data_IF_046469186592
#
_entry.id   IF_046469186592
#
_cell.length_a   1.000
_cell.length_b   1.000
_cell.length_c   1.000
_cell.angle_alpha   90.00
_cell.angle_beta   90.00
_cell.angle_gamma   90.00
#
_symmetry.space_group_name_H-M   'P 1'
#
loop_
_entity.id
_entity.type
_entity.pdbx_description
1 polymer ?
#
# COMPACT_ATOMS: atom_id res chain seq x y z
N UNK A 1 38.54 -29.34 48.75
CA UNK A 1 38.34 -28.40 47.54
C UNK A 1 38.22 -29.82 46.14
N UNK A 2 37.22 -30.60 46.10
CA UNK A 2 36.81 -31.92 45.70
C UNK A 2 35.76 -31.74 44.55
N UNK A 3 34.84 -31.01 45.63
CA UNK A 3 33.33 -31.33 44.93
C UNK A 3 32.90 -29.97 44.16
N UNK A 4 33.59 -28.70 44.08
CA UNK A 4 33.45 -27.78 43.31
C UNK A 4 34.19 -28.41 41.48
N UNK A 5 34.87 -29.36 41.50
CA UNK A 5 35.88 -30.06 40.02
C UNK A 5 34.44 -30.74 39.53
N UNK A 6 33.26 -31.52 40.47
CA UNK A 6 32.22 -31.99 39.88
C UNK A 6 31.42 -31.04 39.65
N UNK A 7 31.30 -30.50 40.79
CA UNK A 7 29.77 -29.91 40.46
C UNK A 7 29.73 -28.35 39.03
N UNK A 8 30.76 -28.21 39.11
CA UNK A 8 31.25 -27.32 37.66
C UNK A 8 30.57 -27.51 36.03
N UNK A 9 30.80 -28.90 36.20
CA UNK A 9 30.86 -29.31 34.28
C UNK A 9 29.62 -29.87 34.66
N UNK A 10 28.77 -30.49 35.62
CA UNK A 10 27.43 -30.59 35.40
C UNK A 10 26.26 -29.40 35.35
N UNK A 11 26.84 -28.15 35.86
CA UNK A 11 26.07 -27.10 36.01
C UNK A 11 26.37 -26.76 34.30
N UNK A 12 27.66 -26.46 33.98
CA UNK A 12 27.85 -26.45 32.70
C UNK A 12 26.95 -26.69 31.98
N UNK A 13 26.96 -28.40 31.75
CA UNK A 13 26.04 -29.31 30.85
C UNK A 13 24.71 -29.32 30.97
N UNK A 14 24.16 -28.88 32.22
CA UNK A 14 22.89 -28.50 32.55
C UNK A 14 22.56 -27.45 31.41
N UNK A 15 23.16 -26.17 32.02
CA UNK A 15 23.37 -24.56 30.60
C UNK A 15 23.16 -24.92 29.56
N UNK A 16 24.42 -25.71 29.13
CA UNK A 16 24.59 -26.36 27.15
C UNK A 16 22.90 -26.68 26.90
N UNK A 17 22.69 -27.61 27.95
CA UNK A 17 21.41 -28.71 27.24
C UNK A 17 20.00 -27.41 27.32
N UNK A 18 20.03 -26.64 28.74
CA UNK A 18 18.72 -25.71 28.37
C UNK A 18 18.74 -24.78 27.28
N UNK A 19 20.54 -23.98 27.09
CA UNK A 19 20.42 -23.42 26.07
C UNK A 19 20.17 -24.62 24.30
N UNK A 20 20.55 -25.56 24.08
CA UNK A 20 19.75 -26.07 23.07
C UNK A 20 18.25 -26.44 22.85
N UNK A 21 17.96 -26.56 24.15
CA UNK A 21 15.82 -27.03 23.97
C UNK A 21 15.45 -25.99 24.09
N UNK A 22 16.45 -24.56 24.50
CA UNK A 22 15.40 -23.18 24.14
C UNK A 22 16.03 -22.77 22.57
N UNK A 23 16.91 -23.34 21.99
CA UNK A 23 17.10 -23.13 20.61
C UNK A 23 15.99 -23.55 19.85
N UNK A 24 15.89 -24.71 20.29
CA UNK A 24 15.01 -25.71 19.52
C UNK A 24 13.32 -25.71 19.68
N UNK A 25 12.83 -25.03 20.48
CA UNK A 25 11.83 -24.27 21.23
C UNK A 25 11.51 -23.02 20.33
N UNK A 26 12.33 -22.54 20.37
CA UNK A 26 12.22 -21.01 19.42
C UNK A 26 12.22 -21.03 18.08
N UNK A 27 13.28 -22.32 17.34
CA UNK A 27 12.68 -22.83 16.09
C UNK A 27 11.11 -23.14 15.51
N UNK A 28 10.86 -24.55 16.54
CA UNK A 28 9.47 -24.45 16.82
C UNK A 28 8.55 -23.68 16.68
N UNK A 29 8.32 -22.36 17.75
CA UNK A 29 7.62 -21.43 17.29
C UNK A 29 7.99 -20.84 16.19
N UNK A 30 8.98 -20.82 15.85
CA UNK A 30 9.09 -19.70 14.34
C UNK A 30 8.37 -19.91 13.27
N UNK A 31 8.56 -21.87 13.16
CA UNK A 31 7.85 -22.51 12.42
C UNK A 31 6.49 -22.30 12.55
N UNK A 32 5.82 -22.62 13.45
CA UNK A 32 4.77 -22.62 14.39
C UNK A 32 4.16 -21.16 13.57
N UNK A 33 4.50 -20.19 13.85
CA UNK A 33 4.19 -19.03 13.83
C UNK A 33 3.87 -18.45 11.83
N UNK A 34 5.47 -18.96 11.25
CA UNK A 34 5.18 -19.20 9.81
C UNK A 34 3.84 -19.60 9.13
N UNK A 35 3.71 -20.76 9.36
CA UNK A 35 2.67 -21.83 8.96
C UNK A 35 1.05 -20.72 9.13
N UNK A 36 0.70 -20.73 10.23
CA UNK A 36 -0.05 -19.73 10.71
C UNK A 36 -0.21 -18.34 9.91
N UNK A 37 0.81 -17.55 9.89
CA UNK A 37 0.98 -16.43 9.09
C UNK A 37 0.65 -16.49 7.78
N UNK A 38 0.76 -17.95 7.29
CA UNK A 38 0.50 -17.81 5.54
C UNK A 38 -0.80 -18.52 5.60
N UNK A 39 -1.47 -19.13 6.55
CA UNK A 39 -3.03 -19.84 6.56
C UNK A 39 -3.27 -18.36 6.80
N UNK A 40 -3.43 -17.02 7.45
CA UNK A 40 -4.65 -16.22 7.78
C UNK A 40 -4.11 -15.12 6.91
N UNK A 41 -2.69 -15.21 6.08
CA UNK A 41 -2.81 -14.46 4.96
C UNK A 41 -3.52 -15.00 3.56
N UNK A 42 -3.74 -16.24 3.22
CA UNK A 42 -4.45 -16.64 2.36
C UNK A 42 -6.04 -16.30 2.71
N UNK A 43 -6.58 -16.18 3.89
CA UNK A 43 -7.71 -16.29 4.35
C UNK A 43 -8.26 -14.64 4.01
N UNK A 44 -6.90 -13.47 4.59
CA UNK A 44 -7.60 -12.52 4.18
C UNK A 44 -7.09 -12.19 2.51
N UNK A 45 -6.90 -12.91 1.81
CA UNK A 45 -6.77 -12.40 0.21
C UNK A 45 -8.08 -13.22 -0.32
N UNK A 46 -8.93 -14.37 0.49
CA UNK A 46 -10.03 -14.96 0.19
C UNK A 46 -11.38 -13.84 0.16
N UNK A 47 -11.18 -13.10 1.59
CA UNK A 47 -12.15 -12.30 2.26
C UNK A 47 -12.23 -10.91 1.50
N UNK A 48 -10.73 -10.62 1.06
CA UNK A 48 -10.60 -9.53 0.25
C UNK A 48 -11.28 -9.52 -1.18
N UNK A 49 -10.99 -10.55 -1.55
CA UNK A 49 -11.87 -11.64 -3.06
C UNK A 49 -13.20 -10.55 -2.49
N UNK A 50 -14.02 -10.77 -1.43
CA UNK A 50 -15.63 -10.58 -1.56
C UNK A 50 -15.52 -8.96 -1.83
N UNK A 51 -14.95 -8.33 -0.87
CA UNK A 51 -14.65 -6.92 -1.06
C UNK A 51 -14.32 -6.37 -2.27
N UNK A 52 -14.00 -6.82 -3.04
CA UNK A 52 -13.82 -6.72 -5.08
C UNK A 52 -14.64 -6.40 -5.33
N UNK A 53 -15.38 -8.01 -5.34
CA UNK A 53 -16.87 -8.19 -5.90
C UNK A 53 -18.08 -7.16 -5.66
N UNK A 54 -17.65 -6.54 -4.32
CA UNK A 54 -18.56 -5.25 -4.34
C UNK A 54 -18.67 -4.29 -4.58
N UNK A 55 -19.48 -3.39 -4.94
CA UNK A 55 -19.48 -1.76 -5.88
C UNK A 55 -20.51 -0.92 -4.30
N UNK A 56 -19.49 0.27 -4.55
CA UNK A 56 -20.19 1.30 -3.31
C UNK A 56 -20.45 1.11 -2.30
N UNK A 57 -21.11 1.48 -1.35
CA UNK A 57 -21.23 1.59 0.19
C UNK A 57 -20.89 0.09 0.40
N UNK A 58 -21.19 -1.05 0.64
CA UNK A 58 -21.47 -2.09 0.77
C UNK A 58 -19.89 -2.55 0.47
N UNK A 59 -19.38 -1.95 -0.83
CA UNK A 59 -18.09 -3.19 -0.97
C UNK A 59 -17.11 -1.83 -0.39
N UNK A 60 -17.28 -0.50 0.63
CA UNK A 60 -16.61 0.15 1.23
C UNK A 60 -16.87 -0.74 2.83
N UNK A 61 -18.05 -1.00 3.15
CA UNK A 61 -18.08 -1.93 4.47
C UNK A 61 -17.36 -3.07 4.69
N UNK A 62 -17.43 -3.77 3.64
CA UNK A 62 -16.83 -4.98 3.54
C UNK A 62 -15.07 -5.21 3.46
N UNK A 63 -14.50 -4.13 2.82
CA UNK A 63 -12.99 -3.74 2.97
C UNK A 63 -12.63 -3.37 4.23
N UNK A 64 -13.51 -2.78 5.22
CA UNK A 64 -13.40 -2.01 6.23
C UNK A 64 -13.06 -3.60 7.47
N UNK A 65 -14.54 -3.90 7.39
CA UNK A 65 -14.67 -5.27 7.96
C UNK A 65 -13.38 -6.29 8.16
N UNK A 66 -12.62 -6.55 6.72
CA UNK A 66 -11.71 -7.12 6.24
C UNK A 66 -10.42 -6.38 6.88
N UNK A 67 -10.00 -5.28 7.04
CA UNK A 67 -8.73 -4.57 7.52
C UNK A 67 -8.46 -4.74 8.84
N UNK A 68 -10.17 -4.92 9.43
CA UNK A 68 -10.11 -4.48 10.46
C UNK A 68 -9.94 -6.30 11.46
N UNK A 69 -10.50 -7.11 10.84
CA UNK A 69 -10.52 -8.53 11.60
C UNK A 69 -9.06 -9.15 11.11
N UNK A 70 -8.67 -8.49 10.25
CA UNK A 70 -6.79 -8.81 9.77
C UNK A 70 -5.94 -8.37 10.78
N UNK A 71 -5.76 -6.75 11.43
CA UNK A 71 -5.04 -6.17 12.56
C UNK A 71 -5.86 -7.36 13.89
N UNK A 72 -6.43 -7.81 14.16
CA UNK A 72 -7.21 -8.22 15.05
C UNK A 72 -6.59 -9.70 14.83
N UNK A 73 -6.66 -10.14 14.22
CA UNK A 73 -5.91 -11.64 13.55
C UNK A 73 -4.74 -12.10 13.60
N UNK A 74 -3.93 -11.27 13.44
CA UNK A 74 -2.18 -10.83 12.90
C UNK A 74 -1.88 -10.55 14.98
N UNK A 75 -2.87 -9.40 15.60
CA UNK A 75 -2.46 -9.25 16.88
C UNK A 75 -2.83 -10.39 17.55
N UNK A 76 -3.78 -11.02 17.39
CA UNK A 76 -4.01 -12.33 18.41
C UNK A 76 -3.21 -13.91 17.99
N UNK A 77 -2.05 -13.75 16.57
CA UNK A 77 -1.39 -14.46 16.44
C UNK A 77 -0.29 -13.85 17.15
N UNK A 78 0.13 -12.54 17.12
CA UNK A 78 1.46 -12.21 17.82
C UNK A 78 1.35 -12.67 19.41
N UNK A 79 0.58 -12.47 19.90
CA UNK A 79 0.16 -13.15 21.35
C UNK A 79 0.21 -14.13 21.37
N UNK A 80 -0.29 -15.58 20.39
CA UNK A 80 -0.01 -16.94 20.72
C UNK A 80 1.48 -17.13 20.64
N UNK A 81 2.03 -16.47 19.97
CA UNK A 81 3.94 -16.49 19.81
C UNK A 81 4.49 -15.44 20.07
N UNK A 82 4.77 -15.48 21.06
CA UNK A 82 5.47 -13.80 21.97
C UNK A 82 6.65 -14.06 21.56
N UNK A 83 7.19 -15.32 21.42
CA UNK A 83 8.95 -16.09 21.78
C UNK A 83 9.48 -15.34 19.81
N UNK A 84 8.18 -16.02 19.12
CA UNK A 84 8.54 -15.60 17.75
C UNK A 84 8.69 -14.30 17.08
N UNK A 85 7.87 -13.34 17.73
CA UNK A 85 6.96 -12.61 17.44
C UNK A 85 8.52 -11.62 17.64
N UNK A 86 8.52 -11.27 18.77
CA UNK A 86 9.72 -10.42 19.02
C UNK A 86 11.47 -11.03 18.38
N UNK A 87 11.54 -11.67 17.89
CA UNK A 87 12.89 -12.17 17.32
C UNK A 87 11.90 -12.04 15.60
N UNK A 88 11.39 -11.39 15.42
CA UNK A 88 10.87 -10.89 13.80
C UNK A 88 11.00 -9.16 13.70
N UNK A 89 11.25 -8.98 14.78
CA UNK A 89 12.21 -7.45 15.06
C UNK A 89 13.12 -7.25 13.94
N UNK A 90 12.78 -6.43 12.94
CA UNK A 90 13.77 -6.05 11.70
C UNK A 90 15.20 -6.02 12.01
N UNK A 91 15.89 -6.92 11.95
CA UNK A 91 17.30 -7.10 11.92
C UNK A 91 18.29 -5.60 10.71
N UNK A 92 18.94 -4.75 11.63
CA UNK A 92 19.57 -3.59 10.60
C UNK A 92 19.79 -4.20 9.02
N UNK A 93 19.34 -3.89 8.21
CA UNK A 93 19.99 -4.04 7.03
C UNK A 93 21.82 -3.70 6.49
N UNK A 94 22.22 -4.98 6.14
CA UNK A 94 23.84 -4.97 6.19
C UNK A 94 23.51 -4.11 4.17
N UNK A 95 23.00 -2.79 4.42
CA UNK A 95 23.04 -2.17 2.94
C UNK A 95 24.53 -1.78 2.59
N UNK A 96 24.77 -2.72 1.68
CA UNK A 96 26.50 -2.42 1.02
C UNK A 96 26.84 -1.10 0.47
N UNK A 97 25.25 0.05 0.05
CA UNK A 97 25.38 0.98 -0.56
C UNK A 97 24.18 1.88 0.27
N UNK A 98 25.15 3.18 0.69
CA UNK A 98 24.13 4.25 1.10
C UNK A 98 22.54 4.68 0.59
N UNK A 99 22.78 4.68 -0.68
CA UNK A 99 21.63 5.34 -1.44
C UNK A 99 20.42 4.19 -1.19
N UNK A 100 20.96 2.77 -1.18
CA UNK A 100 19.53 1.82 -1.24
C UNK A 100 19.60 1.82 0.61
N UNK A 101 20.28 2.63 1.16
CA UNK A 101 20.55 2.49 2.72
C UNK A 101 18.70 3.40 3.01
N UNK A 102 18.92 4.65 2.24
CA UNK A 102 18.18 5.83 2.57
C UNK A 102 17.07 5.62 1.43
N UNK A 103 16.87 4.86 -0.10
CA UNK A 103 15.38 4.09 0.30
C UNK A 103 14.99 3.53 0.53
N UNK A 104 15.38 2.43 1.27
CA UNK A 104 14.64 0.89 2.44
C UNK A 104 14.14 1.81 3.07
N UNK A 105 14.91 2.86 4.00
CA UNK A 105 14.44 3.91 5.35
C UNK A 105 13.33 4.38 4.56
N UNK A 106 13.00 5.02 3.89
CA UNK A 106 11.85 5.68 2.97
C UNK A 106 10.36 4.50 3.33
N UNK A 107 11.09 3.93 2.51
CA UNK A 107 9.99 2.44 2.22
C UNK A 107 9.57 2.29 3.68
N UNK A 108 10.31 1.60 4.72
CA UNK A 108 10.07 1.40 6.19
C UNK A 108 9.21 2.64 6.65
N UNK A 109 9.47 3.84 6.66
CA UNK A 109 8.94 4.79 7.19
C UNK A 109 7.58 5.30 6.86
N UNK A 110 7.41 5.39 5.60
CA UNK A 110 6.19 4.82 4.57
C UNK A 110 5.12 3.65 5.31
N UNK A 111 5.74 2.48 4.89
CA UNK A 111 5.22 1.30 5.76
C UNK A 111 3.88 1.62 7.50
N UNK A 112 5.10 2.24 8.25
CA UNK A 112 4.93 2.58 9.33
C UNK A 112 4.21 4.12 9.13
N UNK A 113 3.89 4.87 8.69
CA UNK A 113 3.04 5.13 8.46
C UNK A 113 1.24 4.81 7.97
N UNK A 114 1.50 4.27 7.15
CA UNK A 114 0.01 3.51 6.05
C UNK A 114 -0.03 2.63 8.02
N UNK A 115 0.92 1.71 8.20
CA UNK A 115 -0.14 0.73 9.26
C UNK A 115 -0.85 1.50 10.46
N UNK A 116 -0.30 2.56 10.80
CA UNK A 116 -0.55 3.56 11.96
C UNK A 116 -2.09 4.06 11.31
N UNK A 117 -1.85 4.58 10.13
CA UNK A 117 -3.14 5.07 9.39
C UNK A 117 -4.44 3.79 9.22
N UNK A 118 -4.02 2.72 9.03
CA UNK A 118 -4.68 1.30 9.19
C UNK A 118 -5.49 1.03 10.26
N UNK A 119 -4.27 1.07 11.65
CA UNK A 119 -4.87 0.94 12.80
C UNK A 119 -6.17 1.92 13.35
N UNK A 120 -5.87 3.40 13.17
CA UNK A 120 -6.61 4.52 13.41
C UNK A 120 -7.92 4.25 12.70
N UNK A 121 -8.04 3.42 11.34
CA UNK A 121 -9.43 3.02 11.03
C UNK A 121 -8.99 3.32 9.19
N UNK A 122 -9.24 2.28 8.72
CA UNK A 122 -9.33 1.85 7.18
C UNK A 122 -11.04 2.68 6.68
N UNK A 123 -11.05 3.70 5.98
CA UNK A 123 -12.05 4.51 5.70
C UNK A 123 -11.83 4.96 4.66
N UNK A 124 -11.93 4.54 3.38
CA UNK A 124 -11.51 5.31 2.28
C UNK A 124 -12.43 6.44 1.89
N UNK A 125 -11.94 8.04 1.18
CA UNK A 125 -12.20 8.84 1.41
C UNK A 125 -13.14 8.10 -0.15
N UNK A 126 -12.81 7.54 -1.07
CA UNK A 126 -13.48 7.04 -2.90
C UNK A 126 -12.84 5.57 -2.76
N UNK A 127 -14.10 5.12 -3.60
CA UNK A 127 -13.65 3.48 -3.42
C UNK A 127 -14.12 3.50 -5.21
N UNK A 128 -13.60 2.94 -5.92
CA UNK A 128 -14.13 2.33 -7.11
C UNK A 128 -13.35 0.81 -7.51
N UNK A 129 -14.42 0.11 -8.30
CA UNK A 129 -14.08 -1.62 -8.52
C UNK A 129 -14.06 -1.65 -10.37
N UNK A 130 -13.11 -2.32 -10.64
CA UNK A 130 -13.20 -2.59 -12.16
C UNK A 130 -12.76 -3.61 -12.49
N UNK A 131 -12.89 -4.59 -13.59
CA UNK A 131 -12.20 -5.94 -13.62
C UNK A 131 -11.67 -6.48 -12.47
N UNK A 132 -12.79 -6.77 -11.38
CA UNK A 132 -12.01 -7.50 -10.49
C UNK A 132 -11.05 -7.08 -9.46
N UNK A 133 -10.51 -5.98 -9.71
CA UNK A 133 -9.62 -4.74 -9.13
C UNK A 133 -10.58 -3.63 -8.55
N UNK A 134 -9.73 -3.19 -6.97
CA UNK A 134 -10.83 -2.10 -5.92
C UNK A 134 -9.70 -1.43 -5.89
N UNK A 135 -10.06 0.42 -6.16
CA UNK A 135 -8.89 1.12 -5.87
C UNK A 135 -9.69 2.07 -4.95
N UNK A 136 -8.71 2.14 -3.96
CA UNK A 136 -9.25 2.97 -2.99
C UNK A 136 -8.50 4.38 -2.93
N UNK A 137 -8.68 5.63 -2.62
CA UNK A 137 -8.59 6.62 -2.80
C UNK A 137 -8.62 6.70 -0.85
N UNK A 138 -7.35 6.69 0.15
CA UNK A 138 -7.40 6.78 1.28
C UNK A 138 -7.75 7.87 1.93
N UNK A 139 -7.01 9.02 1.20
CA UNK A 139 -7.00 10.21 1.94
C UNK A 139 -6.39 11.16 0.52
N UNK A 140 -6.89 12.57 0.90
CA UNK A 140 -6.64 13.51 -0.06
C UNK A 140 -6.32 14.85 0.50
N UNK A 141 -5.29 15.36 0.82
CA UNK A 141 -4.75 16.43 2.02
C UNK A 141 -3.29 17.29 1.45
N UNK A 142 -3.39 18.94 1.55
CA UNK A 142 -2.22 19.08 1.92
C UNK A 142 -1.07 18.58 2.09
N UNK A 143 0.16 18.90 1.34
CA UNK A 143 1.25 18.80 1.81
C UNK A 143 2.34 19.40 1.83
N UNK A 144 3.38 19.06 1.59
CA UNK A 144 4.96 19.46 0.68
C UNK A 144 5.18 18.52 0.08
N UNK A 145 5.35 19.05 -1.76
CA UNK A 145 6.16 17.66 -2.08
C UNK A 145 7.45 17.52 -1.70
N UNK A 146 7.87 16.24 -2.07
CA UNK A 146 9.00 15.79 -1.12
C UNK A 146 10.36 16.20 -2.10
N UNK A 147 10.37 16.82 -3.20
CA UNK A 147 11.16 16.80 -4.33
C UNK A 147 11.75 18.26 -4.52
N UNK A 148 10.40 19.16 -4.66
CA UNK A 148 10.17 20.57 -4.93
C UNK A 148 10.33 21.64 -3.91
N UNK A 149 9.94 20.45 -2.70
CA UNK A 149 9.42 21.72 -1.95
C UNK A 149 8.10 22.48 -2.12
N UNK A 150 7.12 22.70 -2.84
CA UNK A 150 6.02 23.40 -3.22
C UNK A 150 5.05 22.76 -2.56
N UNK A 151 4.04 23.43 -2.40
CA UNK A 151 2.64 23.09 -1.86
C UNK A 151 1.98 21.95 -2.79
N UNK A 152 1.73 20.76 -2.20
CA UNK A 152 1.03 20.27 -3.28
C UNK A 152 -0.05 19.30 -2.28
N UNK A 153 -0.95 18.24 -3.39
CA UNK A 153 -2.04 17.70 -2.36
C UNK A 153 -0.78 16.44 -2.66
N UNK A 154 -1.62 15.73 -1.08
CA UNK A 154 -1.28 14.22 -1.06
C UNK A 154 -2.26 13.48 -1.30
N UNK A 155 -2.24 12.31 -2.21
CA UNK A 155 -3.72 11.46 -2.23
C UNK A 155 -2.54 10.15 -1.78
N UNK A 156 -3.22 9.40 -1.17
CA UNK A 156 -2.66 8.26 -0.42
C UNK A 156 -3.80 7.05 -1.16
N UNK A 157 -3.33 6.05 -1.42
CA UNK A 157 -4.18 4.94 -2.07
C UNK A 157 -3.83 3.90 -1.83
N UNK A 158 -4.84 2.52 -1.80
CA UNK A 158 -4.99 1.12 -1.71
C UNK A 158 -5.65 0.50 -3.14
N UNK A 159 -4.43 -0.04 -3.96
CA UNK A 159 -5.32 -1.17 -4.89
C UNK A 159 -5.38 -2.49 -4.21
N UNK A 160 -6.45 -2.88 -3.98
CA UNK A 160 -6.43 -4.24 -3.58
C UNK A 160 -7.13 -5.16 -5.21
N UNK A 161 -6.10 -6.70 -5.10
CA UNK A 161 -6.33 -7.65 -6.22
C UNK A 161 -5.37 -7.56 -7.13
N UNK A 162 -4.47 -7.03 -7.45
CA UNK A 162 -3.37 -7.41 -7.97
C UNK A 162 -2.62 -8.52 -7.96
N UNK A 163 -2.48 -9.06 -9.12
CA UNK A 163 -2.19 -10.30 -9.32
C UNK A 163 -0.55 -10.92 -8.73
N UNK A 164 0.27 -11.49 -8.68
CA UNK A 164 1.36 -11.99 -8.08
C UNK A 164 1.46 -13.10 -8.45
N UNK A 165 2.93 -12.80 -9.12
CA UNK A 165 3.91 -13.96 -9.52
C UNK A 165 4.92 -13.99 -8.85
N UNK A 166 5.29 -15.29 -8.67
CA UNK A 166 6.52 -16.01 -7.95
C UNK A 166 7.72 -15.98 -9.39
N UNK A 167 8.40 -15.15 -9.39
CA UNK A 167 9.82 -15.40 -10.79
C UNK A 167 10.59 -15.96 -9.92
N UNK A 168 11.18 -16.93 -10.42
CA UNK A 168 12.49 -17.57 -10.07
C UNK A 168 13.89 -17.11 -10.98
N UNK A 169 14.69 -16.45 -9.86
CA UNK A 169 15.94 -16.13 -10.60
C UNK A 169 16.93 -16.94 -10.71
N UNK A 170 17.30 -17.23 -11.55
CA UNK A 170 18.44 -18.53 -11.86
C UNK A 170 19.51 -17.93 -12.08
N UNK A 171 20.10 -16.79 -11.01
CA UNK A 171 21.54 -16.15 -11.28
C UNK A 171 22.26 -16.72 -10.30
N UNK A 172 23.13 -17.63 -10.58
CA UNK A 172 24.25 -18.48 -9.93
C UNK A 172 23.72 -19.33 -8.78
N UNK A 173 24.74 -19.74 -7.66
CA UNK A 173 24.26 -21.05 -6.87
C UNK A 173 23.56 -20.75 -5.74
N UNK A 174 21.87 -19.94 -5.67
CA UNK A 174 21.72 -19.11 -5.39
C UNK A 174 20.22 -19.49 -5.89
N UNK A 175 19.06 -20.30 -5.97
CA UNK A 175 17.94 -19.62 -6.44
C UNK A 175 16.95 -19.02 -5.68
N UNK A 176 16.77 -17.43 -6.22
CA UNK A 176 16.45 -16.39 -5.49
C UNK A 176 14.69 -16.39 -6.05
N UNK A 177 14.05 -16.56 -5.34
CA UNK A 177 12.39 -16.45 -5.47
C UNK A 177 12.13 -15.22 -5.30
N UNK A 178 11.46 -14.29 -5.82
CA UNK A 178 11.24 -12.80 -5.88
C UNK A 178 9.76 -12.79 -6.45
N UNK A 179 8.56 -12.44 -5.58
CA UNK A 179 7.67 -11.70 -5.84
C UNK A 179 7.29 -10.42 -6.63
N UNK A 180 6.58 -10.56 -7.89
CA UNK A 180 6.65 -9.77 -8.56
C UNK A 180 5.19 -9.41 -8.98
N UNK A 181 4.70 -8.10 -8.72
CA UNK A 181 3.19 -7.59 -8.48
C UNK A 181 3.23 -6.62 -9.93
N UNK A 182 2.71 -7.16 -11.09
CA UNK A 182 3.27 -6.43 -12.49
C UNK A 182 1.64 -5.33 -12.69
N UNK A 183 1.85 -4.43 -12.26
CA UNK A 183 1.00 -3.37 -11.67
C UNK A 183 1.90 -2.15 -12.48
N UNK A 184 1.45 -1.50 -13.22
CA UNK A 184 1.62 0.09 -13.44
C UNK A 184 0.45 0.83 -13.77
N UNK A 185 0.26 1.92 -13.37
CA UNK A 185 -0.43 3.32 -13.16
C UNK A 185 0.12 3.66 -14.38
N UNK A 186 -0.86 3.70 -15.22
CA UNK A 186 -0.79 4.50 -16.73
C UNK A 186 -1.36 5.85 -17.01
N UNK A 187 -2.25 6.46 -16.23
CA UNK A 187 -2.99 7.62 -16.14
C UNK A 187 -3.70 8.28 -14.48
N UNK A 188 -2.97 9.37 -14.62
CA UNK A 188 -4.10 10.21 -13.34
C UNK A 188 -4.50 11.17 -14.54
N UNK A 189 -5.66 11.43 -14.02
CA UNK A 189 -6.47 12.61 -14.59
C UNK A 189 -7.50 12.74 -13.64
N UNK A 190 -7.41 14.49 -14.04
CA UNK A 190 -8.57 15.47 -13.04
C UNK A 190 -9.18 16.28 -14.43
N UNK A 191 -10.49 16.26 -14.05
CA UNK A 191 -11.19 17.12 -14.92
C UNK A 191 -11.95 18.00 -13.96
N UNK A 192 -11.73 19.55 -13.93
CA UNK A 192 -12.59 20.79 -13.17
C UNK A 192 -13.34 20.92 -13.59
N UNK A 193 -14.36 21.13 -12.87
CA UNK A 193 -16.21 21.84 -13.24
C UNK A 193 -16.70 22.63 -12.31
N UNK A 194 -16.44 23.85 -13.06
CA UNK A 194 -16.85 24.97 -12.58
C UNK A 194 -18.18 24.61 -11.47
N UNK A 195 -19.09 25.81 -10.71
CA UNK A 195 -20.16 25.36 -10.56
C UNK A 195 -21.41 25.49 -11.00
N UNK A 196 -21.56 25.81 -12.94
CA UNK A 196 -22.48 25.42 -13.47
C UNK A 196 -22.17 23.74 -14.17
N UNK A 197 -21.39 23.50 -13.60
CA UNK A 197 -20.91 22.30 -14.62
C UNK A 197 -20.30 22.35 -15.80
N UNK A 198 -19.66 23.28 -16.08
CA UNK A 198 -18.82 23.36 -17.10
C UNK A 198 -17.38 23.48 -17.22
N UNK A 199 -16.71 22.44 -17.60
CA UNK A 199 -15.49 22.62 -17.77
C UNK A 199 -14.18 23.56 -17.61
N UNK A 200 -13.78 23.93 -16.19
CA UNK A 200 -12.88 24.88 -15.83
C UNK A 200 -11.56 24.22 -16.75
N UNK A 201 -11.11 23.45 -16.74
CA UNK A 201 -9.47 22.73 -17.00
C UNK A 201 -9.19 21.59 -16.61
N UNK A 202 -8.25 20.99 -17.51
CA UNK A 202 -7.84 19.65 -17.03
C UNK A 202 -6.37 19.39 -16.88
N UNK A 203 -6.12 18.28 -15.64
CA UNK A 203 -4.55 17.88 -15.50
C UNK A 203 -4.78 16.48 -15.96
N UNK A 204 -3.62 16.14 -16.81
CA UNK A 204 -3.53 14.52 -16.92
C UNK A 204 -1.96 14.71 -17.06
N UNK A 205 -1.51 13.30 -16.07
CA UNK A 205 -0.19 13.09 -16.15
C UNK A 205 -0.16 11.81 -16.53
N UNK A 206 1.16 11.10 -16.31
CA UNK A 206 1.63 9.66 -16.97
C UNK A 206 0.96 8.77 -15.56
N UNK A 207 0.85 8.88 -14.44
CA UNK A 207 -0.43 7.94 -13.91
C UNK A 207 0.96 7.04 -12.56
N UNK A 208 1.81 7.33 -12.56
CA UNK A 208 2.91 6.77 -11.87
C UNK A 208 3.27 7.41 -10.38
N UNK A 209 3.15 7.09 -9.55
CA UNK A 209 3.22 7.07 -7.79
C UNK A 209 3.96 8.01 -7.68
N UNK A 210 4.31 8.72 -6.96
CA UNK A 210 5.75 8.98 -6.29
C UNK A 210 6.16 7.99 -5.53
N UNK A 211 5.57 7.37 -4.75
CA UNK A 211 5.71 5.82 -3.87
C UNK A 211 5.00 4.89 -4.03
N UNK A 212 4.94 3.86 -4.31
CA UNK A 212 4.05 2.48 -4.43
C UNK A 212 4.87 1.13 -4.08
N UNK A 213 4.41 0.71 -3.39
CA UNK A 213 4.39 -0.44 -2.20
C UNK A 213 3.85 -1.76 -2.50
N UNK A 214 4.40 -2.47 -3.51
CA UNK A 214 3.57 -3.27 -3.98
C UNK A 214 3.54 -5.01 -3.12
N UNK A 215 4.38 -4.69 -2.04
CA UNK A 215 4.23 -6.05 -1.33
C UNK A 215 4.59 -5.33 -0.22
N UNK A 216 3.46 -4.84 0.60
CA UNK A 216 3.91 -4.14 1.84
C UNK A 216 4.11 -5.02 3.07
N UNK A 217 3.58 -6.51 2.97
CA UNK A 217 3.77 -7.38 4.18
C UNK A 217 4.92 -8.00 4.60
N UNK A 218 5.83 -7.56 3.51
CA UNK A 218 7.38 -7.66 3.32
C UNK A 218 8.19 -6.98 4.26
N UNK A 219 7.81 -5.97 4.66
CA UNK A 219 8.00 -4.42 5.36
C UNK A 219 7.51 -4.55 6.69
N UNK A 220 6.53 -4.86 6.64
CA UNK A 220 5.37 -4.84 8.17
C UNK A 220 5.00 -6.13 7.98
N UNK A 221 5.16 -7.07 8.89
CA UNK A 221 3.98 -8.25 8.47
C UNK A 221 2.12 -8.07 9.21
N UNK A 222 1.92 -6.95 9.44
CA UNK A 222 0.88 -6.40 10.06
C UNK A 222 0.05 -5.67 8.78
N UNK A 223 0.44 -5.42 8.14
CA UNK A 223 0.22 -5.08 6.69
C UNK A 223 -0.53 -5.65 5.71
N UNK A 224 -1.85 -5.25 5.57
CA UNK A 224 -2.96 -6.89 4.67
C UNK A 224 -2.12 -7.11 3.65
N UNK A 225 -2.13 -8.39 3.31
CA UNK A 225 -1.32 -8.87 2.17
C UNK A 225 -2.29 -8.86 0.88
N UNK A 226 -1.69 -8.84 -0.36
CA UNK A 226 -2.21 -8.18 -1.92
C UNK A 226 -3.05 -7.05 -1.66
N UNK A 227 -2.37 -6.21 -0.89
CA UNK A 227 -3.19 -4.58 -1.34
C UNK A 227 -1.57 -4.10 -1.60
N UNK A 228 -1.50 -2.98 -3.11
CA UNK A 228 -0.62 -2.28 -3.15
C UNK A 228 -0.81 -0.85 -2.44
N UNK A 229 -0.13 -0.01 -1.85
CA UNK A 229 -0.48 1.04 -1.25
C UNK A 229 0.68 2.15 -1.74
N UNK A 230 0.23 3.56 -2.27
CA UNK A 230 0.94 4.33 -2.93
C UNK A 230 0.52 5.71 -2.07
N UNK A 231 1.53 6.44 -3.10
CA UNK A 231 1.22 8.28 -2.74
C UNK A 231 1.56 8.61 -4.03
N UNK A 232 0.56 9.42 -4.60
CA UNK A 232 0.72 10.65 -5.46
C UNK A 232 1.16 12.10 -4.94
N UNK A 233 1.82 12.60 -5.67
CA UNK A 233 1.86 13.82 -5.58
C UNK A 233 1.24 15.14 -6.77
N UNK A 234 0.44 15.75 -6.39
CA UNK A 234 -0.60 16.39 -7.42
C UNK A 234 -0.45 18.53 -7.21
N UNK A 235 -0.37 19.20 -7.96
CA UNK A 235 -0.59 20.46 -8.05
C UNK A 235 -2.21 20.72 -7.01
N UNK A 236 -2.19 21.46 -6.18
CA UNK A 236 -3.39 22.37 -5.58
C UNK A 236 -4.42 22.39 -6.72
N UNK A 237 -5.80 22.24 -6.82
CA UNK A 237 -6.85 22.49 -7.45
C UNK A 237 -6.48 23.69 -8.01
N UNK A 238 -7.74 24.13 -9.26
CA UNK A 238 -7.93 25.43 -9.54
C UNK A 238 -9.06 26.50 -8.23
N UNK A 239 -8.45 27.00 -8.12
CA UNK A 239 -9.84 27.77 -6.80
C UNK A 239 -11.20 28.27 -7.47
N UNK A 240 -11.78 27.94 -8.78
CA UNK A 240 -12.72 28.39 -9.34
C UNK A 240 -13.73 26.53 -9.52
N UNK A 241 -12.82 26.04 -9.04
CA UNK A 241 -13.13 24.83 -9.31
C UNK A 241 -14.29 24.15 -8.19
N UNK A 242 -15.61 23.63 -8.55
CA UNK A 242 -16.55 23.51 -7.54
C UNK A 242 -16.42 21.86 -7.34
N UNK A 243 -16.54 20.36 -8.67
CA UNK A 243 -16.16 19.12 -8.84
C UNK A 243 -14.94 19.14 -9.36
N UNK A 244 -14.60 18.21 -9.00
CA UNK A 244 -13.27 17.61 -10.19
C UNK A 244 -14.14 15.76 -10.25
N UNK A 245 -14.20 15.32 -11.85
CA UNK A 245 -13.91 14.10 -12.22
C UNK A 245 -12.28 13.46 -11.84
N UNK A 246 -11.80 12.91 -10.91
CA UNK A 246 -10.90 12.06 -11.18
C UNK A 246 -10.96 10.82 -11.84
N UNK A 247 -9.61 10.26 -12.92
CA UNK A 247 -10.08 9.19 -13.37
C UNK A 247 -8.32 8.85 -13.33
N UNK A 248 -8.34 6.91 -12.73
CA UNK A 248 -7.15 6.46 -12.44
C UNK A 248 -7.34 5.32 -13.50
N UNK A 249 -6.13 5.24 -14.51
CA UNK A 249 -5.47 3.92 -15.86
C UNK A 249 -4.78 3.29 -15.16
N UNK A 250 -4.97 1.85 -14.74
CA UNK A 250 -3.96 1.14 -14.21
C UNK A 250 -3.83 0.18 -15.11
N UNK A 251 -2.98 -0.59 -15.97
CA UNK A 251 -2.46 -1.70 -16.23
C UNK A 251 -1.99 -2.77 -15.65
N UNK A 252 -2.52 -4.10 -15.70
CA UNK A 252 -2.03 -4.96 -14.52
C UNK A 252 -1.97 -6.71 -15.72
N UNK A 253 -0.43 -7.34 -15.98
CA UNK A 253 -0.28 -8.24 -16.46
C UNK A 253 -1.10 -9.68 -15.48
N UNK A 254 -2.39 -10.34 -16.73
CA UNK A 254 -2.39 -11.29 -15.74
C UNK A 254 -1.84 -12.65 -15.65
N UNK A 255 -1.97 -13.44 -15.77
CA UNK A 255 -1.32 -15.16 -15.39
C UNK A 255 -0.83 -15.37 -16.66
N UNK A 256 -1.97 -15.29 -17.83
CA UNK A 256 -1.70 -15.80 -19.62
C UNK A 256 -0.63 -14.75 -20.03
N UNK A 257 -0.76 -13.55 -19.71
CA UNK A 257 0.13 -12.50 -20.10
C UNK A 257 -0.61 -11.64 -21.17
N UNK A 258 -2.34 -11.79 -20.43
CA UNK A 258 -2.85 -11.03 -20.87
C UNK A 258 -2.97 -9.89 -19.95
N UNK A 259 -3.29 -8.42 -20.39
CA UNK A 259 -3.15 -7.14 -19.79
C UNK A 259 -4.58 -7.01 -19.70
N UNK A 260 -5.20 -6.88 -18.50
CA UNK A 260 -6.18 -5.95 -17.84
C UNK A 260 -5.84 -4.06 -17.89
N UNK A 261 -6.09 -3.68 -18.42
CA UNK A 261 -7.00 -2.34 -17.86
C UNK A 261 -7.86 -1.45 -17.20
N UNK A 262 -8.15 -1.71 -16.16
CA UNK A 262 -9.07 -1.20 -15.34
C UNK A 262 -9.21 0.16 -15.15
N UNK A 263 -9.90 1.20 -15.24
CA UNK A 263 -10.00 2.30 -15.27
C UNK A 263 -10.93 3.17 -13.88
N UNK A 264 -11.05 3.56 -13.03
CA UNK A 264 -11.19 4.33 -11.82
C UNK A 264 -11.59 5.78 -11.94
N UNK A 265 -13.24 5.81 -11.98
CA UNK A 265 -13.65 7.13 -12.25
C UNK A 265 -14.43 7.13 -11.11
N UNK A 266 -14.39 8.70 -10.25
CA UNK A 266 -14.94 9.40 -9.70
C UNK A 266 -15.63 10.80 -9.73
N UNK A 267 -16.34 11.25 -9.30
CA UNK A 267 -17.00 12.49 -9.30
C UNK A 267 -16.93 13.27 -7.77
N UNK A 268 -16.09 14.01 -7.56
CA UNK A 268 -16.47 15.07 -6.44
C UNK A 268 -16.41 16.40 -5.80
N UNK A 269 -16.29 16.77 -5.29
CA UNK A 269 -17.09 18.33 -4.45
C UNK A 269 -15.40 18.43 -4.22
N UNK A 270 -14.98 19.71 -4.75
CA UNK A 270 -13.34 20.25 -4.60
C UNK A 270 -13.55 20.67 -2.82
N UNK A 271 -12.78 20.46 -2.03
CA UNK A 271 -12.98 21.24 -0.79
C UNK A 271 -11.83 22.43 -1.23
N UNK A 272 -12.23 23.51 0.21
CA UNK A 272 -11.60 24.55 0.09
C UNK A 272 -10.04 24.04 0.33
N UNK A 273 -9.79 23.16 1.55
CA UNK A 273 -8.14 23.10 1.47
C UNK A 273 -7.19 22.32 0.36
N UNK A 274 -7.90 21.92 -0.45
CA UNK A 274 -7.41 21.83 -1.79
C UNK A 274 -6.97 22.67 -2.90
N UNK A 275 -7.70 23.32 -2.82
CA UNK A 275 -7.76 24.28 -3.42
C UNK A 275 -6.32 25.48 -3.67
N UNK A 276 -5.73 26.02 -4.78
CA UNK A 276 -4.77 27.52 -5.14
C UNK A 276 -4.77 28.11 -4.00
N UNK A 277 -4.33 28.90 -3.14
CA UNK A 277 -3.93 29.91 -2.69
C UNK A 277 -4.30 31.69 -3.59
N UNK A 278 -5.25 32.47 -2.90
CA UNK A 278 -5.57 33.66 -3.82
C UNK A 278 -3.90 33.99 -4.61
N UNK A 279 -4.06 34.45 -5.60
CA UNK A 279 -2.72 34.87 -6.33
C UNK A 279 -1.86 33.78 -6.87
N UNK A 280 -1.68 32.15 -6.47
CA UNK A 280 -1.15 31.12 -7.22
C UNK A 280 -1.71 31.28 -8.51
N UNK A 281 -1.22 30.53 -9.50
CA UNK A 281 -1.57 30.59 -11.22
C UNK A 281 -1.50 28.96 -11.14
N UNK A 282 -2.89 28.54 -11.48
CA UNK A 282 -2.67 26.73 -11.82
C UNK A 282 -1.94 26.43 -13.40
N UNK A 283 -1.00 25.59 -13.47
CA UNK A 283 -0.58 25.63 -14.00
C UNK A 283 -0.83 24.15 -15.46
N UNK A 284 -1.91 23.38 -15.55
CA UNK A 284 -1.98 23.19 -16.55
C UNK A 284 -2.60 23.53 -17.58
N UNK A 285 -2.40 22.54 -18.89
CA UNK A 285 -3.64 23.02 -19.85
C UNK A 285 -5.08 23.35 -19.48
N UNK A 286 -5.02 24.75 -19.85
CA UNK A 286 -6.39 25.31 -20.00
C UNK A 286 -7.00 24.73 -21.34
N UNK A 287 -7.54 23.97 -21.56
CA UNK A 287 -8.27 23.80 -23.13
C UNK A 287 -9.55 24.94 -23.02
N UNK A 288 -10.01 25.66 -23.43
CA UNK A 288 -11.10 26.32 -23.44
C UNK A 288 -11.88 25.71 -24.92
N UNK A 289 -12.98 24.66 -24.02
CA UNK A 289 -14.16 24.21 -24.99
C UNK A 289 -14.52 25.28 -25.37
N UNK A 290 -14.00 25.35 -27.04
CA UNK A 290 -14.85 26.44 -28.12
C UNK A 290 -16.18 26.23 -28.02
N UNK A 291 -17.15 27.16 -27.97
CA UNK A 291 -18.59 26.66 -28.20
C UNK A 291 -19.33 26.03 -29.36
N UNK A 292 -19.70 25.09 -29.08
CA UNK A 292 -20.65 24.02 -29.88
C UNK A 292 -21.74 25.12 -30.85
N UNK A 293 -20.77 24.93 -31.99
CA UNK A 293 -21.56 25.84 -33.38
C UNK A 293 -23.03 25.19 -33.29
N UNK A 294 -23.75 26.08 -33.11
CA UNK A 294 -25.26 25.59 -32.86
C UNK A 294 -25.57 25.12 -34.36
N UNK A 295 -26.16 23.82 -34.44
CA UNK A 295 -26.60 23.46 -35.86
C UNK A 295 -27.17 24.64 -36.89
N UNK A 296 -26.88 24.48 -37.66
CA UNK A 296 -27.11 25.70 -38.56
C UNK A 296 -28.56 25.03 -39.05
N UNK A 297 -29.66 26.35 -39.33
CA UNK A 297 -31.20 26.28 -39.32
C UNK A 297 -31.25 25.47 -40.74
#
# INVERSE_FOLDING_TARGET
MKPLRVILPVVLVGVVVLLVLSRLSRGAEADALRVEREALRREAVERGAVARGLSGPAGVEEAQAVVRWWLDAVAALRNRHPGAAAAEAPAPSKARQPEKASAEAAYRAYAAERLDALRAGYAPLLSAADQGLRLDVLAIGPGEHPDTHERALRLDFALWGAPRRLERDAQGARAAVRVVVPVAFRQLAFRFLDAAGKTYGEMTGSGEPYLVMKDPERLSPELPPGVVLGTWWVEPFPREAARVELAVGVQVQGLTSAALTPAFRWEVPVREDWKLRPGETFRAETREVAPEAAPAR
#
